data_IF_406266344768
#
_entry.id   IF_406266344768
#
_cell.length_a   1.000
_cell.length_b   1.000
_cell.length_c   1.000
_cell.angle_alpha   90.00
_cell.angle_beta   90.00
_cell.angle_gamma   90.00
#
_symmetry.space_group_name_H-M   'P 1'
#
loop_
_entity.id
_entity.type
_entity.pdbx_description
1 polymer ?
#
# COMPACT_ATOMS: atom_id res chain seq x y z
N UNK A 1 4.13 5.52 10.07
CA UNK A 1 4.39 4.58 9.32
C UNK A 1 4.24 3.88 7.98
N UNK A 2 3.95 3.96 6.55
CA UNK A 2 3.01 3.09 5.98
C UNK A 2 3.66 2.70 4.94
N UNK A 3 4.14 1.55 4.69
CA UNK A 3 4.89 0.66 3.68
C UNK A 3 3.40 -0.07 2.95
N UNK A 4 4.44 0.95 1.17
CA UNK A 4 3.39 0.67 0.32
C UNK A 4 2.09 0.60 -0.10
N UNK A 5 1.39 2.19 0.82
CA UNK A 5 0.06 2.58 1.15
C UNK A 5 -0.39 2.43 -0.47
N UNK A 6 -1.65 1.89 -0.63
CA UNK A 6 -2.62 2.06 -1.45
C UNK A 6 -3.32 3.25 -1.43
N UNK A 7 -2.99 4.08 -1.97
CA UNK A 7 -3.47 5.97 -1.61
C UNK A 7 -4.36 5.97 -2.65
N UNK A 8 -4.78 5.79 -4.00
CA UNK A 8 -5.04 5.76 -5.33
C UNK A 8 -5.67 4.46 -6.51
N UNK A 9 -6.62 4.69 -7.04
CA UNK A 9 -6.44 3.93 -7.99
C UNK A 9 -5.77 3.73 -8.90
N UNK A 10 -5.20 2.88 -9.37
CA UNK A 10 -4.24 2.52 -10.76
C UNK A 10 -5.17 2.87 -11.83
N UNK A 11 -4.40 3.38 -12.80
CA UNK A 11 -5.50 3.41 -14.01
C UNK A 11 -6.01 4.57 -14.72
N UNK A 12 -6.22 4.73 -16.13
CA UNK A 12 -7.29 6.20 -16.24
C UNK A 12 -8.65 6.20 -15.65
N UNK A 13 -8.90 8.00 -15.41
CA UNK A 13 -9.69 8.56 -14.91
C UNK A 13 -11.46 7.87 -15.07
N UNK A 14 -11.33 7.44 -16.48
CA UNK A 14 -12.53 6.88 -16.78
C UNK A 14 -13.22 5.56 -16.32
N UNK A 15 -11.90 4.85 -16.12
CA UNK A 15 -12.11 3.59 -15.70
C UNK A 15 -12.47 3.56 -14.37
N UNK A 16 -12.15 4.51 -13.52
CA UNK A 16 -12.47 4.60 -12.21
C UNK A 16 -13.29 5.54 -11.78
N UNK A 17 -14.27 6.33 -12.47
CA UNK A 17 -15.42 6.64 -13.20
C UNK A 17 -16.54 5.80 -12.78
N UNK A 18 -16.09 4.55 -13.97
CA UNK A 18 -17.43 3.67 -14.71
C UNK A 18 -17.69 2.68 -13.32
N UNK A 19 -15.83 2.20 -12.39
CA UNK A 19 -15.85 1.53 -11.35
C UNK A 19 -16.91 1.94 -10.63
N UNK A 20 -16.68 3.44 -9.92
CA UNK A 20 -17.86 4.27 -9.02
C UNK A 20 -19.09 4.22 -9.48
N UNK A 21 -19.87 3.81 -10.57
CA UNK A 21 -20.99 4.78 -10.97
C UNK A 21 -21.73 2.96 -11.00
N UNK A 22 -21.14 1.61 -11.04
CA UNK A 22 -21.53 0.95 -10.84
C UNK A 22 -21.59 -0.34 -9.54
N UNK A 23 -20.44 0.33 -8.90
CA UNK A 23 -20.14 -0.25 -7.57
C UNK A 23 -21.41 0.10 -6.28
N UNK A 24 -21.55 1.30 -6.29
CA UNK A 24 -23.01 1.55 -6.21
C UNK A 24 -23.91 1.14 -5.08
N UNK A 25 -24.81 1.12 -6.25
CA UNK A 25 -26.28 0.91 -6.40
C UNK A 25 -25.89 -0.98 -5.87
N UNK A 26 -24.69 -1.99 -6.49
CA UNK A 26 -24.39 -3.42 -6.07
C UNK A 26 -23.94 -3.42 -4.41
N UNK A 27 -23.54 -1.80 -4.17
CA UNK A 27 -22.62 -2.64 -2.42
C UNK A 27 -24.21 -1.74 -1.67
N UNK A 28 -25.16 -1.09 -2.40
CA UNK A 28 -26.46 -1.03 -0.99
C UNK A 28 -27.37 -2.31 -1.66
N UNK A 29 -27.57 -2.54 -3.00
CA UNK A 29 -28.16 -3.97 -2.81
C UNK A 29 -28.09 -5.00 -2.03
N UNK A 30 -26.52 -5.68 -2.28
CA UNK A 30 -25.47 -6.87 -1.81
C UNK A 30 -24.23 -6.63 -1.93
N UNK A 31 -23.66 -6.03 -0.50
CA UNK A 31 -22.49 -5.47 0.00
C UNK A 31 -21.61 -6.37 -0.20
N UNK A 32 -22.22 -7.86 -0.11
CA UNK A 32 -21.37 -9.27 0.31
C UNK A 32 -21.10 -9.83 -0.99
N UNK A 33 -21.49 -9.45 -2.67
CA UNK A 33 -21.47 -9.96 -3.27
C UNK A 33 -20.04 -9.70 -3.85
N UNK A 34 -19.12 -11.13 -4.61
CA UNK A 34 -17.96 -11.21 -4.67
C UNK A 34 -18.16 -10.60 -6.66
N UNK A 35 -16.94 -9.50 -7.03
CA UNK A 35 -16.71 -9.17 -7.97
C UNK A 35 -15.66 -10.91 -8.37
N UNK A 36 -15.95 -11.02 -9.72
CA UNK A 36 -15.00 -12.29 -10.50
C UNK A 36 -13.91 -11.21 -11.27
N UNK A 37 -12.16 -11.33 -10.25
CA UNK A 37 -11.52 -11.10 -10.97
C UNK A 37 -10.60 -11.86 -11.56
N UNK A 38 -10.15 -12.00 -12.75
CA UNK A 38 -8.57 -13.11 -12.85
C UNK A 38 -8.07 -12.71 -11.87
N UNK A 39 -7.08 -14.55 -11.51
CA UNK A 39 -6.10 -14.17 -10.47
C UNK A 39 -4.90 -13.08 -10.40
N UNK A 40 -4.08 -12.43 -9.63
CA UNK A 40 -2.85 -12.11 -10.41
C UNK A 40 -1.36 -12.34 -9.10
N UNK A 41 -1.59 -13.88 -9.75
CA UNK A 41 -0.73 -14.78 -8.47
C UNK A 41 0.61 -13.88 -8.42
N UNK A 42 1.42 -13.14 -9.26
CA UNK A 42 2.77 -12.65 -9.67
C UNK A 42 3.48 -12.41 -8.34
N UNK A 43 2.48 -11.49 -7.46
CA UNK A 43 2.93 -10.77 -6.57
C UNK A 43 3.26 -11.67 -5.34
N UNK A 44 2.19 -12.35 -5.21
CA UNK A 44 2.35 -13.80 -3.97
C UNK A 44 3.78 -14.31 -4.30
N UNK A 45 3.71 -15.01 -5.69
CA UNK A 45 5.11 -15.92 -6.23
C UNK A 45 6.36 -14.88 -5.98
N UNK A 46 6.71 -13.96 -5.94
CA UNK A 46 7.65 -13.16 -5.55
C UNK A 46 8.15 -12.62 -3.72
N UNK A 47 6.88 -12.74 -3.08
CA UNK A 47 6.97 -12.75 -1.52
C UNK A 47 7.16 -14.43 -1.27
N UNK A 48 6.54 -15.62 -1.62
CA UNK A 48 6.06 -16.56 -1.02
C UNK A 48 7.49 -17.76 -0.67
N UNK A 49 8.00 -18.03 0.06
CA UNK A 49 9.35 -19.21 -0.25
C UNK A 49 8.77 -20.03 -0.42
N UNK A 50 7.55 -20.97 -1.02
CA UNK A 50 6.72 -21.42 -1.89
C UNK A 50 6.94 -21.42 -3.50
N UNK A 51 7.83 -20.20 -3.82
CA UNK A 51 7.79 -20.29 -5.07
C UNK A 51 9.33 -19.18 -5.46
N UNK A 52 9.37 -17.72 -5.31
CA UNK A 52 10.42 -17.31 -6.18
C UNK A 52 10.95 -16.16 -4.64
N UNK A 53 9.97 -16.30 -3.62
CA UNK A 53 10.40 -14.73 -2.53
C UNK A 53 11.41 -16.07 -1.39
N UNK A 54 10.88 -15.12 -0.33
CA UNK A 54 12.19 -16.05 0.70
C UNK A 54 11.31 -16.05 2.01
N UNK A 55 10.02 -15.81 2.17
CA UNK A 55 8.79 -15.71 3.25
C UNK A 55 7.92 -16.89 3.66
N UNK A 56 7.84 -17.33 4.39
CA UNK A 56 6.41 -18.66 4.86
C UNK A 56 5.83 -17.50 4.97
N UNK A 57 4.36 -17.92 3.88
CA UNK A 57 3.50 -17.16 4.11
C UNK A 57 2.56 -18.14 4.77
N UNK A 58 2.03 -17.78 6.42
CA UNK A 58 0.67 -17.88 6.28
C UNK A 58 -0.12 -18.59 5.51
N UNK A 59 -1.36 -19.24 4.86
CA UNK A 59 -1.90 -19.38 4.07
C UNK A 59 -3.39 -19.00 4.18
N UNK A 60 -3.90 -18.59 5.50
CA UNK A 60 -4.88 -18.07 5.81
C UNK A 60 -4.84 -16.60 5.69
N UNK A 61 -3.77 -16.00 6.08
CA UNK A 61 -3.67 -14.63 6.31
C UNK A 61 -2.81 -13.55 4.74
N UNK A 62 -2.16 -14.73 3.68
CA UNK A 62 -2.14 -14.68 2.24
C UNK A 62 -1.59 -15.81 1.85
N UNK A 63 -3.11 -16.43 1.30
CA UNK A 63 -3.57 -16.88 0.21
C UNK A 63 -2.93 -16.71 -1.03
N UNK A 64 -2.36 -18.08 -1.69
CA UNK A 64 -1.99 -17.57 -3.14
C UNK A 64 -2.99 -16.92 -3.78
N UNK A 65 -4.24 -17.49 -3.67
CA UNK A 65 -5.51 -16.90 -4.68
C UNK A 65 -5.73 -15.76 -3.47
N UNK A 66 -5.62 -14.52 -4.38
CA UNK A 66 -6.17 -13.42 -3.54
C UNK A 66 -7.67 -13.27 -2.99
N UNK A 67 -8.26 -12.73 -1.59
CA UNK A 67 -9.27 -12.46 -1.65
C UNK A 67 -10.68 -12.36 -2.23
N UNK A 68 -11.73 -13.02 -2.16
CA UNK A 68 -12.82 -11.87 -3.33
C UNK A 68 -12.78 -10.42 -2.40
N UNK A 69 -12.82 -9.47 -3.88
CA UNK A 69 -12.83 -8.58 -3.73
C UNK A 69 -14.25 -8.44 -3.91
N UNK A 70 -15.25 -8.14 -2.52
CA UNK A 70 -16.62 -7.65 -2.66
C UNK A 70 -17.18 -6.20 -2.77
N UNK A 71 -18.44 -6.15 -3.02
CA UNK A 71 -19.34 -4.59 -3.34
C UNK A 71 -18.62 -3.81 -2.60
N UNK A 72 -19.14 -4.26 -1.11
CA UNK A 72 -19.20 -3.31 -0.15
C UNK A 72 -17.80 -2.78 -0.12
N UNK A 73 -16.48 -3.92 0.13
CA UNK A 73 -14.64 -3.41 0.55
C UNK A 73 -14.59 -2.40 -0.81
N UNK A 74 -15.02 -2.72 -1.79
CA UNK A 74 -14.89 -1.76 -2.99
C UNK A 74 -14.83 -0.81 -3.03
N UNK A 75 -16.68 -0.07 -2.43
CA UNK A 75 -17.14 0.92 -2.08
C UNK A 75 -16.51 1.73 -0.79
N UNK A 76 -15.71 0.87 -0.18
CA UNK A 76 -15.48 1.01 1.51
C UNK A 76 -14.03 1.95 0.89
N UNK A 77 -13.12 1.21 -0.04
CA UNK A 77 -11.90 1.45 -0.70
C UNK A 77 -11.64 2.78 -1.22
N UNK A 78 -12.72 2.77 -2.55
CA UNK A 78 -13.33 4.14 -3.39
C UNK A 78 -13.73 5.41 -2.30
N UNK A 79 -14.71 5.04 -1.19
CA UNK A 79 -14.38 6.19 0.01
C UNK A 79 -13.35 6.68 0.64
N UNK A 80 -12.58 5.68 0.73
CA UNK A 80 -11.19 5.91 1.32
C UNK A 80 -10.35 6.76 0.60
N UNK A 81 -9.85 6.63 -0.72
CA UNK A 81 -9.37 7.21 -1.43
C UNK A 81 -9.93 8.50 -1.80
N UNK A 82 -11.20 8.97 -1.88
CA UNK A 82 -12.01 10.49 -2.17
C UNK A 82 -11.29 10.80 -0.54
N UNK A 83 -11.41 10.38 0.47
CA UNK A 83 -11.33 11.15 1.31
C UNK A 83 -9.19 11.87 1.36
N UNK A 84 -8.61 10.94 0.81
CA UNK A 84 -7.15 11.04 0.45
C UNK A 84 -6.92 12.23 -0.41
N UNK A 85 -7.92 12.07 -1.45
CA UNK A 85 -7.82 12.69 -2.40
C UNK A 85 -7.90 14.65 -1.85
N UNK A 86 -9.19 14.36 -0.92
CA UNK A 86 -9.78 15.93 -0.16
C UNK A 86 -8.39 16.32 0.82
N UNK A 87 -7.81 15.09 1.34
CA UNK A 87 -6.69 15.62 2.62
C UNK A 87 -7.22 14.94 4.12
N UNK A 88 -6.59 14.44 4.75
CA UNK A 88 -7.09 13.77 5.62
C UNK A 88 -6.50 14.44 7.22
N UNK A 89 -5.69 15.68 7.01
CA UNK A 89 -5.04 16.38 7.81
C UNK A 89 -4.54 15.81 9.08
N UNK A 90 -3.55 14.69 8.78
CA UNK A 90 -3.34 13.85 10.08
C UNK A 90 -2.11 15.00 10.48
N UNK A 91 -2.27 15.16 12.11
CA UNK A 91 -1.76 15.93 12.67
C UNK A 91 0.23 15.27 12.84
N UNK A 92 -0.08 13.61 12.92
CA UNK A 92 1.63 12.93 13.39
C UNK A 92 2.10 13.05 11.98
N UNK A 93 3.65 13.08 12.19
CA UNK A 93 4.65 12.91 11.04
C UNK A 93 4.03 11.52 10.56
N UNK A 94 4.00 11.53 9.07
CA UNK A 94 3.84 10.58 8.23
C UNK A 94 5.01 10.02 7.79
N UNK A 95 5.96 8.82 7.18
CA UNK A 95 6.56 8.58 6.79
C UNK A 95 5.87 7.27 5.61
N UNK A 96 6.03 7.49 4.61
CA UNK A 96 5.76 6.29 3.50
C UNK A 96 7.09 6.17 2.56
N UNK A 97 7.20 4.82 2.52
CA UNK A 97 7.84 3.61 2.00
C UNK A 97 7.47 3.18 0.32
N UNK A 98 8.05 3.02 -0.68
CA UNK A 98 7.59 2.50 -1.40
C UNK A 98 9.13 2.38 -2.44
N UNK A 99 8.82 1.33 -3.29
CA UNK A 99 9.57 0.98 -4.42
C UNK A 99 9.98 2.32 -5.32
N UNK A 100 10.99 2.24 -5.93
CA UNK A 100 11.58 2.99 -6.97
C UNK A 100 11.14 3.14 -8.45
N UNK A 101 10.03 2.32 -8.70
CA UNK A 101 9.66 1.72 -10.22
C UNK A 101 8.48 1.16 -9.83
N UNK A 102 7.46 1.20 -10.92
CA UNK A 102 6.40 0.10 -10.81
C UNK A 102 6.32 -0.37 -11.92
N UNK A 103 5.70 -1.78 -12.14
CA UNK A 103 5.45 -2.47 -13.58
C UNK A 103 4.53 -3.52 -13.01
N UNK A 104 3.01 -2.64 -13.00
CA UNK A 104 1.86 -3.72 -12.82
C UNK A 104 1.93 -4.73 -13.68
N UNK A 105 1.61 -5.90 -13.42
CA UNK A 105 1.15 -6.78 -13.80
C UNK A 105 1.02 -8.30 -12.35
N UNK A 106 0.13 -8.69 -13.73
CA UNK A 106 -0.60 -10.30 -13.39
C UNK A 106 0.27 -11.79 -12.66
N UNK A 107 1.30 -11.52 -14.07
CA UNK A 107 1.91 -12.99 -14.02
C UNK A 107 3.81 -12.71 -13.05
N UNK A 108 3.98 -13.74 -12.57
CA UNK A 108 5.17 -13.34 -12.59
C UNK A 108 6.37 -13.14 -13.39
N UNK A 109 7.58 -12.43 -13.46
CA UNK A 109 8.63 -12.52 -14.43
C UNK A 109 9.41 -12.28 -12.76
N UNK A 110 11.15 -12.13 -13.33
CA UNK A 110 12.40 -11.88 -12.53
C UNK A 110 11.83 -10.64 -11.90
N UNK A 111 11.71 -9.51 -12.70
CA UNK A 111 11.37 -8.47 -13.17
C UNK A 111 10.47 -8.08 -11.46
N UNK A 112 9.81 -8.78 -11.12
CA UNK A 112 8.75 -8.73 -10.00
C UNK A 112 9.49 -8.97 -8.73
N UNK A 113 10.75 -9.28 -8.99
CA UNK A 113 11.55 -9.40 -7.68
C UNK A 113 11.82 -8.29 -7.48
N UNK A 114 11.78 -7.02 -8.05
CA UNK A 114 12.73 -5.60 -8.01
C UNK A 114 11.89 -4.23 -8.26
N UNK A 115 10.61 -4.27 -8.52
CA UNK A 115 9.54 -3.53 -8.68
C UNK A 115 8.35 -3.59 -7.72
N UNK A 116 7.43 -2.31 -7.80
CA UNK A 116 6.12 -2.60 -7.87
C UNK A 116 5.35 -2.74 -8.64
N UNK A 117 4.68 -4.32 -8.49
CA UNK A 117 3.79 -4.97 -9.13
C UNK A 117 2.55 -4.31 -9.05
N UNK A 118 1.56 -4.09 -7.75
CA UNK A 118 0.59 -3.88 -7.25
C UNK A 118 0.24 -2.36 -7.53
N UNK A 119 1.06 -1.60 -7.16
CA UNK A 119 0.31 -0.12 -7.38
C UNK A 119 1.75 0.96 -8.18
N UNK A 120 1.08 2.14 -8.68
CA UNK A 120 2.20 3.16 -9.44
C UNK A 120 2.58 3.94 -8.46
N UNK A 121 4.01 3.75 -7.76
CA UNK A 121 4.60 4.59 -7.06
C UNK A 121 4.68 6.21 -7.48
N UNK A 122 4.07 6.75 -8.49
CA UNK A 122 4.66 8.18 -8.62
C UNK A 122 3.46 8.41 -8.19
N UNK A 123 2.33 8.12 -8.43
CA UNK A 123 1.02 8.46 -8.51
C UNK A 123 0.66 8.27 -6.30
N UNK A 124 1.15 7.15 -6.31
CA UNK A 124 1.09 7.37 -4.50
C UNK A 124 1.88 8.36 -4.00
N UNK A 125 3.10 8.56 -3.98
CA UNK A 125 4.24 9.39 -3.69
C UNK A 125 3.59 10.86 -4.00
N UNK A 126 2.19 11.00 -4.83
CA UNK A 126 1.55 12.52 -5.18
C UNK A 126 1.03 12.49 -4.13
N UNK A 127 -0.09 11.31 -4.10
CA UNK A 127 -1.32 11.08 -3.41
C UNK A 127 -0.37 11.25 -1.84
N UNK A 128 0.09 10.57 -1.37
CA UNK A 128 0.59 10.84 -0.07
C UNK A 128 1.28 12.33 0.49
N UNK A 129 1.58 12.87 -0.33
CA UNK A 129 1.52 14.75 0.17
C UNK A 129 0.27 15.38 0.46
N UNK A 130 -1.11 14.47 0.34
CA UNK A 130 -2.29 15.16 0.72
C UNK A 130 -2.55 14.13 2.51
N UNK A 131 -1.54 13.19 3.19
CA UNK A 131 -2.34 12.55 3.94
C UNK A 131 -2.24 13.53 5.74
N UNK A 132 -1.29 14.75 5.13
CA UNK A 132 -0.88 15.64 6.22
C UNK A 132 0.44 16.58 6.23
N UNK A 133 0.29 17.59 7.09
CA UNK A 133 1.50 18.84 6.83
C UNK A 133 2.92 17.98 6.88
N UNK A 134 2.88 17.22 7.50
CA UNK A 134 4.48 16.64 7.93
C UNK A 134 4.40 15.05 7.10
N UNK A 135 4.63 15.33 5.76
CA UNK A 135 4.63 13.93 4.93
C UNK A 135 6.45 13.80 4.65
N UNK A 136 7.07 12.36 5.11
CA UNK A 136 8.23 12.32 4.21
C UNK A 136 8.15 10.92 3.54
N UNK A 137 8.64 10.72 2.46
CA UNK A 137 8.40 9.61 1.54
C UNK A 137 9.94 8.86 0.58
N UNK A 138 10.38 8.18 1.08
CA UNK A 138 11.51 6.55 0.95
C UNK A 138 11.42 5.81 -0.26
N UNK A 139 12.05 5.61 -0.95
CA UNK A 139 11.92 5.11 -2.33
C UNK A 139 13.05 4.34 -2.39
N UNK A 140 13.04 3.43 -2.43
CA UNK A 140 13.83 1.75 -2.25
C UNK A 140 14.08 1.50 -4.11
N UNK A 141 15.82 1.68 -4.44
CA UNK A 141 15.85 0.73 -5.46
C UNK A 141 15.58 -0.58 -5.25
N UNK A 142 14.65 -1.18 -6.38
CA UNK A 142 14.73 -2.79 -6.86
C UNK A 142 14.02 -3.31 -5.41
N UNK A 143 13.22 -2.40 -4.85
CA UNK A 143 12.18 -3.11 -3.84
C UNK A 143 11.18 -3.31 -4.73
N UNK A 144 10.61 -4.71 -3.57
CA UNK A 144 9.06 -5.06 -4.67
C UNK A 144 7.41 -4.07 -3.90
N UNK A 145 6.77 -4.35 -3.98
CA UNK A 145 5.63 -3.85 -3.21
C UNK A 145 5.71 -3.31 -1.89
N UNK A 146 5.96 -4.83 -1.36
CA UNK A 146 5.97 -4.67 0.22
C UNK A 146 7.03 -4.30 0.21
N UNK A 147 7.80 -2.74 0.79
CA UNK A 147 8.93 -2.60 1.17
C UNK A 147 10.14 -3.81 2.28
N UNK A 148 9.61 -4.16 3.33
CA UNK A 148 9.67 -4.56 4.49
C UNK A 148 9.82 -6.24 3.75
N UNK A 149 9.03 -6.78 2.74
CA UNK A 149 9.25 -7.84 2.23
C UNK A 149 10.44 -8.12 0.80
N UNK A 150 11.06 -7.16 0.33
CA UNK A 150 12.26 -7.23 -0.42
C UNK A 150 13.60 -8.06 0.38
N UNK A 151 14.20 -7.77 -0.63
CA UNK A 151 15.51 -8.63 -0.39
C UNK A 151 16.38 -8.31 0.82
N UNK A 152 17.35 -9.09 1.47
CA UNK A 152 18.05 -8.78 2.81
C UNK A 152 18.39 -7.17 2.67
N UNK A 153 18.79 -7.29 2.31
CA UNK A 153 20.17 -5.58 1.77
C UNK A 153 18.86 -4.61 1.70
N UNK A 154 17.73 -4.67 1.31
CA UNK A 154 16.94 -3.55 0.75
C UNK A 154 16.10 -3.46 2.03
N UNK A 155 15.23 -4.37 2.48
CA UNK A 155 14.76 -4.31 4.18
C UNK A 155 15.27 -3.75 5.30
N UNK A 156 16.58 -4.26 5.53
CA UNK A 156 18.08 -3.92 6.42
C UNK A 156 17.96 -2.11 5.79
N UNK A 157 17.97 -1.62 5.39
CA UNK A 157 18.10 -0.41 4.24
C UNK A 157 16.51 0.51 5.21
N UNK A 158 16.01 -0.24 5.00
CA UNK A 158 14.54 0.38 4.90
C UNK A 158 13.96 0.36 6.72
N UNK A 159 15.10 -0.61 7.40
CA UNK A 159 14.43 -0.86 8.56
C UNK A 159 15.68 0.55 9.60
N UNK A 160 16.76 0.75 8.45
CA UNK A 160 17.76 1.43 9.42
C UNK A 160 17.12 3.39 9.50
N UNK A 161 16.42 3.24 7.73
CA UNK A 161 16.14 4.78 7.55
C UNK A 161 14.71 4.91 8.42
N UNK A 162 14.08 3.90 8.87
CA UNK A 162 12.64 4.00 9.62
C UNK A 162 12.88 4.42 10.81
N UNK A 163 14.17 3.26 12.09
CA UNK A 163 14.52 3.97 13.03
C UNK A 163 15.14 5.00 13.11
N UNK A 164 16.08 5.35 12.22
CA UNK A 164 16.53 7.14 12.33
C UNK A 164 15.75 8.59 11.48
N UNK A 165 14.22 8.06 10.59
CA UNK A 165 13.44 9.00 10.61
C UNK A 165 12.36 9.19 12.14
N UNK A 166 12.30 7.90 12.58
CA UNK A 166 11.74 7.79 14.16
C UNK A 166 11.95 8.70 15.21
N UNK A 167 14.04 8.22 15.28
CA UNK A 167 14.28 9.56 16.25
C UNK A 167 14.19 10.76 15.93
N UNK A 168 14.48 11.37 14.94
CA UNK A 168 14.63 12.67 13.86
C UNK A 168 12.51 13.23 14.84
N UNK A 169 12.04 12.33 15.18
CA UNK A 169 10.33 13.36 15.54
C UNK A 169 10.23 12.56 17.05
N UNK A 170 11.14 13.11 17.89
CA UNK A 170 10.96 13.13 19.80
C UNK A 170 9.83 12.95 19.97
N UNK A 171 9.60 11.72 20.61
CA UNK A 171 7.75 11.75 20.93
C UNK A 171 7.69 12.77 22.49
N UNK A 172 7.28 13.75 22.71
CA UNK A 172 6.92 14.32 22.61
C UNK A 172 7.02 14.47 24.07
N UNK A 173 8.54 14.53 25.19
CA UNK A 173 7.84 14.80 26.53
C UNK A 173 6.92 15.51 27.30
N UNK A 174 6.27 14.60 27.88
CA UNK A 174 4.41 15.07 28.26
C UNK A 174 5.04 16.23 29.19
N UNK A 175 4.94 17.55 28.70
CA UNK A 175 5.39 18.96 29.83
C UNK A 175 5.06 18.42 31.14
N UNK A 176 6.01 18.01 31.75
CA UNK A 176 5.70 17.43 33.25
C UNK A 176 4.94 18.78 33.93
N UNK A 177 3.96 18.76 34.06
CA UNK A 177 3.08 19.48 34.92
C UNK A 177 3.05 18.87 36.12
N UNK A 178 4.07 18.84 36.79
CA UNK A 178 4.05 18.32 38.36
C UNK A 178 4.10 20.00 38.92
N UNK A 179 3.20 20.25 39.94
CA UNK A 179 3.80 22.01 40.87
C UNK A 179 4.10 21.86 41.75
N UNK A 180 5.10 22.86 42.35
CA UNK A 180 6.17 23.09 43.48
C UNK A 180 5.63 22.89 44.40
#
# INVERSE_FOLDING_TARGET
>A
ILNAPWLELQGSSLIRNIAMHLVEPLARADPRRPFNFPEMPGYWQSVSSEAHGEWQLHPVWRPAASFPIRAGWAKAVLAGHAAVARGLDISAPVLVLLSDRTRIQAEWTEDLMHVDAVIDVEETAGRALRLGRRVAVFRYPGAIHDVFLSQRQIREEAYRDVAGWAQSYPCGAAASTAPP
#
